data_IF_811703326853
#
_entry.id   IF_811703326853
#
_cell.length_a   1.000
_cell.length_b   1.000
_cell.length_c   1.000
_cell.angle_alpha   90.00
_cell.angle_beta   90.00
_cell.angle_gamma   90.00
#
_symmetry.space_group_name_H-M   'P 1'
#
loop_
_entity.id
_entity.type
_entity.pdbx_description
1 polymer ?
#
# COMPACT_ATOMS: atom_id res chain seq x y z
N UNK A 1 94.63 -65.02 40.81
CA UNK A 1 94.19 -64.26 41.08
C UNK A 1 94.21 -63.23 39.72
N UNK A 2 94.57 -63.99 38.45
CA UNK A 2 94.20 -62.90 36.92
C UNK A 2 93.04 -63.38 36.57
N UNK A 3 92.58 -64.78 36.44
CA UNK A 3 91.21 -64.94 35.75
C UNK A 3 90.60 -64.44 36.55
N UNK A 4 90.10 -63.85 37.86
CA UNK A 4 89.03 -62.62 38.13
C UNK A 4 88.41 -61.66 37.84
N UNK A 5 90.03 -61.53 37.09
CA UNK A 5 89.89 -59.79 36.63
C UNK A 5 89.43 -59.26 35.40
N UNK A 6 89.91 -60.63 34.67
CA UNK A 6 89.06 -60.80 33.20
C UNK A 6 87.61 -60.51 33.28
N UNK A 7 87.13 -61.63 33.73
CA UNK A 7 85.65 -61.59 34.21
C UNK A 7 85.01 -60.10 34.62
N UNK A 8 85.34 -59.66 35.62
CA UNK A 8 85.19 -58.27 36.37
C UNK A 8 85.32 -57.27 35.69
N UNK A 9 86.68 -56.86 34.40
CA UNK A 9 86.49 -56.28 33.96
C UNK A 9 85.57 -56.37 32.37
N UNK A 10 85.18 -57.71 31.85
CA UNK A 10 84.25 -58.21 30.65
C UNK A 10 82.84 -57.81 31.40
N UNK A 11 82.37 -57.61 32.71
CA UNK A 11 81.16 -57.47 33.38
C UNK A 11 81.04 -55.73 33.16
N UNK A 12 82.00 -55.56 33.70
CA UNK A 12 82.05 -53.93 33.56
C UNK A 12 82.02 -53.16 32.30
N UNK A 13 82.71 -53.64 31.70
CA UNK A 13 82.39 -53.16 29.69
C UNK A 13 81.32 -53.76 29.36
N UNK A 14 80.57 -54.57 30.18
CA UNK A 14 78.96 -55.25 29.25
C UNK A 14 77.99 -54.05 29.56
N UNK A 15 78.21 -54.01 31.23
CA UNK A 15 77.14 -52.91 31.91
C UNK A 15 77.03 -51.23 31.35
N UNK A 16 78.62 -51.29 31.21
CA UNK A 16 78.60 -49.64 30.40
C UNK A 16 77.96 -49.52 29.08
N UNK A 17 77.85 -50.64 28.48
CA UNK A 17 77.40 -50.75 27.08
C UNK A 17 75.69 -50.95 27.10
N UNK A 18 75.54 -51.35 28.16
CA UNK A 18 74.17 -51.45 28.70
C UNK A 18 73.54 -49.86 28.71
N UNK A 19 74.54 -49.62 29.78
CA UNK A 19 74.39 -48.16 30.18
C UNK A 19 74.34 -46.84 29.04
N UNK A 20 74.86 -47.41 27.86
CA UNK A 20 74.79 -46.37 26.99
C UNK A 20 73.73 -46.48 26.26
N UNK A 21 73.57 -47.97 25.67
CA UNK A 21 72.55 -48.20 24.70
C UNK A 21 71.01 -47.67 25.24
N UNK A 22 70.85 -47.78 26.98
CA UNK A 22 69.73 -47.03 27.73
C UNK A 22 69.69 -45.50 27.37
N UNK A 23 70.59 -45.09 27.64
CA UNK A 23 71.04 -43.60 27.79
C UNK A 23 70.85 -43.03 26.23
N UNK A 24 70.93 -44.03 25.05
CA UNK A 24 70.57 -43.68 23.21
C UNK A 24 69.60 -43.48 23.24
N UNK A 25 68.18 -44.98 23.81
CA UNK A 25 67.11 -45.11 23.74
C UNK A 25 66.39 -44.34 24.91
N UNK A 26 66.99 -43.71 25.80
CA UNK A 26 66.19 -42.43 26.93
C UNK A 26 65.99 -41.29 25.85
N UNK A 27 67.39 -40.96 25.31
CA UNK A 27 67.49 -39.62 24.78
C UNK A 27 66.78 -39.67 23.25
N UNK A 28 66.66 -40.24 22.55
CA UNK A 28 65.85 -41.05 21.79
C UNK A 28 64.27 -40.53 21.48
N UNK A 29 63.85 -41.20 22.74
CA UNK A 29 62.44 -40.82 23.26
C UNK A 29 62.00 -39.47 23.72
N UNK A 30 62.94 -39.29 24.72
CA UNK A 30 62.95 -37.61 24.99
C UNK A 30 62.91 -36.43 23.47
N UNK A 31 63.48 -37.02 22.97
CA UNK A 31 63.99 -36.01 21.43
C UNK A 31 62.31 -36.43 20.85
N UNK A 32 61.94 -37.44 20.44
CA UNK A 32 60.93 -37.98 19.45
C UNK A 32 59.96 -37.02 20.85
N UNK A 33 59.29 -37.44 21.61
CA UNK A 33 58.42 -37.14 22.18
C UNK A 33 58.22 -34.90 22.88
N UNK A 34 59.60 -34.76 22.12
CA UNK A 34 59.01 -33.00 22.34
C UNK A 34 59.08 -32.62 20.90
N UNK A 35 59.52 -33.04 19.71
CA UNK A 35 59.57 -32.66 18.29
C UNK A 35 58.58 -33.17 17.68
N UNK A 36 58.05 -34.41 18.00
CA UNK A 36 56.97 -34.82 17.29
C UNK A 36 55.69 -34.99 18.56
N UNK A 37 55.57 -35.96 18.96
CA UNK A 37 54.12 -36.25 20.40
C UNK A 37 53.66 -35.13 21.09
N UNK A 38 54.50 -34.07 21.50
CA UNK A 38 54.04 -32.84 22.20
C UNK A 38 53.14 -32.16 21.25
N UNK A 39 53.95 -31.74 19.80
CA UNK A 39 53.26 -30.79 18.60
C UNK A 39 52.63 -31.08 17.90
N UNK A 40 52.04 -32.53 17.76
CA UNK A 40 50.91 -33.41 17.21
C UNK A 40 49.45 -32.98 18.18
N UNK A 41 49.52 -33.33 19.86
CA UNK A 41 49.06 -32.92 20.64
C UNK A 41 48.26 -32.04 20.54
N UNK A 42 49.05 -30.73 20.99
CA UNK A 42 48.39 -29.50 20.60
C UNK A 42 47.51 -29.39 19.58
N UNK A 43 48.09 -29.27 18.13
CA UNK A 43 47.70 -29.65 16.71
C UNK A 43 46.15 -29.96 17.04
N UNK A 44 46.14 -30.93 17.75
CA UNK A 44 44.81 -31.93 17.88
C UNK A 44 43.81 -31.36 18.82
N UNK A 45 44.59 -31.13 19.97
CA UNK A 45 43.79 -30.18 20.81
C UNK A 45 42.53 -28.77 20.02
N UNK A 46 43.61 -27.86 19.15
CA UNK A 46 43.79 -26.76 18.46
C UNK A 46 42.32 -27.08 17.56
N UNK A 47 42.53 -28.13 17.00
CA UNK A 47 41.78 -28.66 15.97
C UNK A 47 40.29 -29.20 16.52
N UNK A 48 40.55 -29.50 17.88
CA UNK A 48 39.39 -30.33 18.87
C UNK A 48 38.49 -28.76 19.20
N UNK A 49 38.99 -28.06 19.86
CA UNK A 49 38.66 -26.59 20.43
C UNK A 49 37.56 -26.15 19.30
N UNK A 50 38.75 -25.66 17.92
CA UNK A 50 37.82 -25.34 16.98
C UNK A 50 36.74 -26.10 16.11
N UNK A 51 36.59 -27.03 16.65
CA UNK A 51 35.51 -28.24 15.84
C UNK A 51 34.23 -28.18 16.91
N UNK A 52 34.44 -28.04 18.64
CA UNK A 52 34.27 -27.09 19.71
C UNK A 52 33.29 -25.91 19.30
N UNK A 53 33.34 -25.23 18.37
CA UNK A 53 33.41 -23.75 18.24
C UNK A 53 34.24 -22.57 18.98
N UNK A 54 35.32 -23.14 19.17
CA UNK A 54 35.99 -22.20 19.61
C UNK A 54 37.14 -22.18 18.44
N UNK A 55 36.57 -20.69 18.49
CA UNK A 55 37.61 -19.74 17.22
C UNK A 55 39.06 -18.96 17.90
N UNK A 56 38.96 -18.70 19.15
CA UNK A 56 39.69 -17.35 19.82
C UNK A 56 41.18 -18.18 20.10
N UNK A 57 41.14 -19.87 19.64
CA UNK A 57 42.22 -20.60 19.67
C UNK A 57 43.41 -20.06 19.42
N UNK A 58 44.85 -19.77 19.86
CA UNK A 58 46.42 -19.60 19.13
C UNK A 58 46.48 -20.73 18.41
N UNK A 59 46.91 -20.74 17.76
CA UNK A 59 47.77 -21.72 16.71
C UNK A 59 49.53 -21.68 16.87
N UNK A 60 49.71 -22.10 18.12
CA UNK A 60 50.58 -22.37 17.76
C UNK A 60 52.10 -22.99 17.12
N UNK A 61 53.01 -22.55 16.80
CA UNK A 61 54.12 -24.02 16.19
C UNK A 61 53.82 -23.17 14.34
N UNK A 62 53.56 -22.03 14.07
CA UNK A 62 53.65 -21.40 12.78
C UNK A 62 54.85 -21.40 12.07
N UNK A 63 55.37 -21.06 13.43
CA UNK A 63 57.28 -20.26 12.68
C UNK A 63 57.52 -21.48 11.98
N UNK A 64 57.69 -22.63 12.77
CA UNK A 64 58.32 -23.96 12.19
C UNK A 64 58.66 -24.12 10.27
N UNK A 65 60.06 -24.60 9.98
CA UNK A 65 60.09 -24.83 8.81
C UNK A 65 60.05 -26.44 8.54
N UNK A 66 59.11 -27.18 9.39
CA UNK A 66 58.86 -28.59 9.07
C UNK A 66 57.44 -28.85 8.68
N UNK A 67 57.10 -30.17 8.52
CA UNK A 67 55.84 -30.60 7.79
C UNK A 67 54.47 -30.62 9.09
N UNK A 68 55.08 -30.14 10.58
CA UNK A 68 54.61 -30.03 11.65
C UNK A 68 53.84 -28.56 11.50
N UNK A 69 55.01 -27.57 11.31
CA UNK A 69 54.64 -25.98 10.71
C UNK A 69 53.60 -25.70 9.51
N UNK A 70 53.85 -26.78 8.54
CA UNK A 70 53.04 -26.88 7.44
C UNK A 70 51.21 -27.07 8.04
N UNK A 71 51.07 -28.11 9.09
CA UNK A 71 50.19 -28.59 9.68
C UNK A 71 49.15 -26.98 10.65
N UNK A 72 50.59 -26.65 11.09
CA UNK A 72 50.03 -25.89 11.72
C UNK A 72 49.18 -24.53 11.01
N UNK A 73 50.35 -24.40 10.16
CA UNK A 73 49.35 -23.45 9.10
C UNK A 73 47.90 -23.56 8.51
N UNK A 74 48.29 -24.75 8.14
CA UNK A 74 46.91 -25.30 7.38
C UNK A 74 45.32 -25.14 8.39
N UNK A 75 45.76 -25.49 9.81
CA UNK A 75 44.82 -25.23 11.00
C UNK A 75 44.41 -23.87 11.29
N UNK A 76 45.41 -22.74 11.26
CA UNK A 76 45.36 -21.47 11.41
C UNK A 76 44.27 -21.04 10.15
N UNK A 77 44.30 -21.24 9.08
CA UNK A 77 43.33 -21.45 7.90
C UNK A 77 42.18 -21.87 8.02
N UNK A 78 42.24 -22.92 8.60
CA UNK A 78 40.37 -23.23 8.84
C UNK A 78 39.84 -22.60 9.95
N UNK A 79 41.20 -22.29 11.11
CA UNK A 79 40.42 -20.86 11.91
C UNK A 79 39.62 -20.12 11.50
N UNK A 80 40.41 -18.81 10.38
CA UNK A 80 40.48 -17.79 9.71
C UNK A 80 38.82 -17.85 9.10
N UNK A 81 39.03 -19.17 8.13
CA UNK A 81 37.81 -19.26 7.50
C UNK A 81 36.57 -19.60 8.09
N UNK A 82 36.53 -20.73 9.56
CA UNK A 82 35.55 -20.68 10.71
C UNK A 82 34.98 -19.48 10.81
N UNK A 83 35.94 -18.90 11.40
CA UNK A 83 35.61 -17.23 12.23
C UNK A 83 34.88 -16.09 10.79
N UNK A 84 35.03 -16.64 9.50
CA UNK A 84 34.79 -15.62 8.51
C UNK A 84 33.33 -16.35 8.06
N UNK A 85 32.99 -17.28 7.87
CA UNK A 85 32.15 -18.12 7.91
C UNK A 85 30.74 -17.67 8.79
N UNK A 86 31.21 -17.37 10.56
CA UNK A 86 30.24 -17.16 11.08
C UNK A 86 29.95 -15.62 11.23
N UNK A 87 31.13 -15.07 10.68
CA UNK A 87 30.54 -13.35 10.53
C UNK A 87 29.73 -13.45 9.24
N UNK A 88 29.52 -14.19 8.66
CA UNK A 88 28.94 -14.40 6.79
C UNK A 88 27.32 -14.45 7.27
N UNK A 89 27.42 -15.97 8.37
CA UNK A 89 26.37 -16.70 8.52
C UNK A 89 25.44 -15.43 9.07
N UNK A 90 26.09 -14.54 10.68
CA UNK A 90 25.68 -13.63 11.36
C UNK A 90 25.09 -12.28 10.29
N UNK A 91 25.90 -11.91 9.55
CA UNK A 91 25.22 -10.82 8.31
C UNK A 91 24.33 -11.30 7.48
N UNK A 92 24.06 -12.90 7.05
CA UNK A 92 23.22 -13.23 6.11
C UNK A 92 21.64 -13.23 7.19
N UNK A 93 21.38 -13.45 8.78
CA UNK A 93 20.44 -13.71 9.09
C UNK A 93 20.23 -12.31 9.71
N UNK A 94 20.81 -10.75 9.65
CA UNK A 94 20.62 -9.81 9.82
C UNK A 94 19.93 -9.29 8.90
N UNK A 95 20.64 -9.87 6.97
CA UNK A 95 19.97 -9.42 6.50
C UNK A 95 18.62 -10.06 6.16
N UNK A 96 18.39 -10.98 5.85
CA UNK A 96 16.96 -12.12 5.95
C UNK A 96 15.79 -10.88 6.93
N UNK A 97 16.56 -10.61 8.35
CA UNK A 97 15.38 -10.45 9.49
C UNK A 97 15.17 -8.97 8.51
N UNK A 98 16.20 -8.02 8.28
CA UNK A 98 15.35 -6.71 7.32
C UNK A 98 14.93 -6.73 5.96
N UNK A 99 14.99 -7.94 5.60
CA UNK A 99 13.89 -8.19 4.49
C UNK A 99 13.24 -8.85 4.56
N UNK A 100 12.66 -9.37 5.58
CA UNK A 100 11.70 -9.84 6.26
C UNK A 100 10.55 -8.80 7.05
N UNK A 101 11.55 -7.78 7.59
CA UNK A 101 10.34 -6.45 8.00
C UNK A 101 10.13 -5.47 6.84
N UNK A 102 11.18 -4.98 6.18
CA UNK A 102 10.05 -4.58 4.91
C UNK A 102 9.48 -4.86 4.06
N UNK A 103 9.29 -6.52 4.34
CA UNK A 103 8.73 -7.37 3.32
C UNK A 103 7.07 -7.19 4.14
N UNK A 104 7.44 -6.87 5.38
CA UNK A 104 5.83 -6.96 6.21
C UNK A 104 5.24 -5.74 6.17
N UNK A 105 6.51 -4.71 6.20
CA UNK A 105 6.05 -3.22 6.20
C UNK A 105 5.20 -2.76 5.04
N UNK A 106 5.75 -3.22 3.68
CA UNK A 106 5.20 -3.61 2.29
C UNK A 106 3.81 -3.85 2.23
N UNK A 107 3.47 -5.12 2.84
CA UNK A 107 2.14 -5.81 3.00
C UNK A 107 1.50 -4.97 3.95
N UNK A 108 1.88 -4.09 4.90
CA UNK A 108 0.95 -3.53 5.27
C UNK A 108 0.54 -2.50 5.09
N UNK A 109 1.07 -1.61 3.94
CA UNK A 109 1.14 -0.77 3.15
C UNK A 109 -0.22 -1.34 2.20
N UNK A 110 -0.03 -1.74 1.58
CA UNK A 110 -0.65 -3.09 0.69
C UNK A 110 -2.31 -3.12 1.07
N UNK A 111 -2.26 -3.67 2.34
CA UNK A 111 -3.07 -3.61 2.86
C UNK A 111 -4.60 -2.17 3.48
N UNK A 112 -3.36 -1.40 3.56
CA UNK A 112 -4.23 -0.14 3.97
C UNK A 112 -4.71 0.15 2.81
N UNK A 113 -3.48 0.68 1.35
CA UNK A 113 -3.63 0.82 0.06
C UNK A 113 -5.42 0.53 -0.44
N UNK A 114 -5.62 -0.83 -0.36
CA UNK A 114 -6.60 -1.65 -0.42
C UNK A 114 -7.99 -1.01 0.07
N UNK A 115 -8.37 -1.14 1.50
CA UNK A 115 -8.96 -0.78 1.85
C UNK A 115 -9.29 0.59 1.61
N UNK A 116 -8.70 1.85 1.57
CA UNK A 116 -8.79 2.87 1.59
C UNK A 116 -9.52 2.98 0.22
N UNK A 117 -8.69 2.17 -0.97
CA UNK A 117 -9.39 2.78 -2.35
C UNK A 117 -10.94 2.04 -2.51
N UNK A 118 -11.12 0.47 -1.60
CA UNK A 118 -12.37 0.53 -2.05
C UNK A 118 -13.07 1.35 -0.89
N UNK A 119 -13.15 1.66 0.04
CA UNK A 119 -13.95 2.92 1.01
C UNK A 119 -14.01 3.73 -0.03
N UNK A 120 -13.08 4.49 -1.08
CA UNK A 120 -13.30 5.69 -1.71
C UNK A 120 -14.09 5.43 -3.00
N UNK A 121 -14.17 4.33 -3.50
CA UNK A 121 -14.92 3.27 -4.87
C UNK A 121 -16.23 3.66 -4.38
N UNK A 122 -16.68 2.61 -3.19
CA UNK A 122 -18.12 2.71 -2.22
C UNK A 122 -18.56 4.00 -2.00
N UNK A 123 -17.56 4.73 -1.61
CA UNK A 123 -18.12 6.50 -1.52
C UNK A 123 -18.43 7.01 -3.12
N UNK A 124 -17.35 7.02 -4.01
CA UNK A 124 -17.69 7.13 -5.40
C UNK A 124 -19.48 6.44 -6.21
N UNK A 125 -18.55 5.43 -5.74
CA UNK A 125 -20.63 4.74 -6.19
C UNK A 125 -21.83 4.99 -5.86
N UNK A 126 -21.77 5.35 -4.58
CA UNK A 126 -22.82 6.35 -3.90
C UNK A 126 -23.30 7.77 -4.32
N UNK A 127 -22.26 8.31 -4.32
CA UNK A 127 -22.44 9.96 -4.94
C UNK A 127 -22.91 9.78 -6.16
N UNK A 128 -22.28 9.09 -6.80
CA UNK A 128 -22.57 8.54 -8.31
C UNK A 128 -24.26 8.50 -8.50
N UNK A 129 -24.53 7.47 -7.75
CA UNK A 129 -25.49 6.86 -7.83
C UNK A 129 -26.77 8.49 -7.63
N UNK A 130 -26.40 8.61 -6.27
CA UNK A 130 -27.11 10.10 -5.70
C UNK A 130 -27.63 11.02 -6.98
N UNK A 131 -26.36 11.55 -7.72
CA UNK A 131 -26.76 12.46 -8.95
C UNK A 131 -27.40 11.46 -9.66
N UNK A 132 -27.18 10.59 -9.99
CA UNK A 132 -28.17 10.06 -10.82
C UNK A 132 -29.52 9.94 -11.25
N UNK A 133 -29.94 9.85 -9.20
CA UNK A 133 -31.42 10.47 -9.11
C UNK A 133 -31.76 11.15 -8.57
N UNK A 134 -31.02 12.47 -8.63
CA UNK A 134 -30.75 13.96 -8.63
C UNK A 134 -31.63 14.66 -10.10
N UNK A 135 -30.25 13.84 -10.76
CA UNK A 135 -31.03 13.85 -12.87
C UNK A 135 -32.64 14.19 -13.05
N UNK A 136 -32.36 12.81 -12.85
CA UNK A 136 -33.73 11.83 -13.01
C UNK A 136 -34.65 12.83 -12.48
N UNK A 137 -34.98 12.91 -11.22
CA UNK A 137 -35.63 14.23 -10.72
C UNK A 137 -35.76 15.07 -11.21
N UNK A 138 -34.34 15.87 -11.50
CA UNK A 138 -34.95 17.26 -12.30
C UNK A 138 -35.40 17.08 -14.21
N UNK A 139 -35.08 15.67 -14.56
CA UNK A 139 -35.59 15.76 -15.73
C UNK A 139 -37.61 15.67 -15.38
N UNK A 140 -37.85 14.69 -14.52
CA UNK A 140 -39.39 15.17 -14.47
C UNK A 140 -40.00 16.08 -13.55
N UNK A 141 -38.83 17.37 -12.77
CA UNK A 141 -39.54 18.58 -12.47
C UNK A 141 -39.48 19.31 -14.19
N UNK A 142 -38.54 19.32 -14.87
CA UNK A 142 -38.94 20.04 -15.92
C UNK A 142 -39.72 19.47 -17.11
N UNK A 143 -39.95 18.31 -17.23
CA UNK A 143 -41.35 17.84 -17.93
C UNK A 143 -42.55 17.94 -17.92
N UNK A 144 -42.82 18.12 -16.07
CA UNK A 144 -43.86 18.63 -15.74
C UNK A 144 -44.15 20.69 -15.73
N UNK A 145 -42.86 20.90 -15.47
CA UNK A 145 -42.67 22.57 -15.71
C UNK A 145 -43.59 23.00 -17.19
N UNK A 146 -42.87 22.01 -18.27
CA UNK A 146 -43.03 22.31 -19.63
C UNK A 146 -44.49 22.32 -19.69
N UNK A 147 -45.57 20.74 -19.17
CA UNK A 147 -46.80 20.56 -19.45
C UNK A 147 -47.69 21.39 -18.51
N UNK A 148 -46.95 22.40 -17.53
CA UNK A 148 -47.44 23.23 -16.66
C UNK A 148 -47.49 24.50 -17.47
N UNK A 149 -46.55 25.06 -17.95
CA UNK A 149 -46.62 25.70 -19.11
C UNK A 149 -47.48 26.07 -20.20
N UNK A 150 -47.26 24.47 -20.78
CA UNK A 150 -48.40 24.54 -22.23
C UNK A 150 -49.58 25.12 -21.51
N UNK A 151 -50.07 24.52 -20.64
CA UNK A 151 -51.62 24.44 -19.79
C UNK A 151 -51.92 25.80 -19.19
N UNK A 152 -50.86 27.31 -18.76
CA UNK A 152 -51.02 28.14 -18.73
C UNK A 152 -51.29 29.23 -20.47
N UNK A 153 -50.30 28.75 -21.41
CA UNK A 153 -50.48 29.19 -22.66
C UNK A 153 -52.15 28.91 -23.20
N UNK A 154 -52.18 27.71 -22.87
CA UNK A 154 -53.65 27.64 -23.29
C UNK A 154 -54.53 28.41 -22.84
N UNK A 155 -54.74 28.44 -21.26
CA UNK A 155 -55.85 29.32 -20.76
C UNK A 155 -55.16 30.63 -20.84
N UNK A 156 -54.43 31.29 -21.06
CA UNK A 156 -53.86 32.30 -21.62
C UNK A 156 -54.31 32.83 -22.93
N UNK A 157 -54.48 32.32 -24.03
CA UNK A 157 -55.18 31.74 -25.21
C UNK A 157 -56.70 31.60 -24.96
N UNK A 158 -57.38 30.84 -24.61
CA UNK A 158 -59.22 30.91 -24.14
C UNK A 158 -59.45 32.82 -23.48
N UNK A 159 -58.46 32.75 -22.24
CA UNK A 159 -58.84 34.11 -21.96
C UNK A 159 -58.77 35.52 -22.83
N UNK A 160 -57.79 35.24 -23.44
CA UNK A 160 -57.56 36.49 -24.58
C UNK A 160 -58.81 36.66 -26.06
N UNK A 161 -59.32 35.15 -26.15
CA UNK A 161 -60.50 35.07 -26.89
C UNK A 161 -61.85 35.12 -26.50
N UNK A 162 -61.87 35.02 -24.81
CA UNK A 162 -63.37 35.94 -24.30
C UNK A 162 -63.15 37.13 -24.11
N UNK A 163 -61.79 37.85 -23.80
CA UNK A 163 -61.80 39.02 -24.07
C UNK A 163 -62.37 40.04 -25.06
N UNK A 164 -61.78 39.40 -26.19
CA UNK A 164 -62.15 39.88 -27.12
C UNK A 164 -63.71 39.58 -27.84
N UNK A 165 -64.34 38.12 -27.37
CA UNK A 165 -65.40 38.19 -27.64
C UNK A 165 -66.65 39.48 -26.37
N UNK A 166 -66.19 39.95 -25.40
CA UNK A 166 -66.89 41.00 -24.70
C UNK A 166 -66.26 42.47 -25.20
N UNK A 167 -65.12 42.85 -25.95
CA UNK A 167 -64.86 43.85 -26.12
C UNK A 167 -66.36 44.09 -27.90
N UNK A 168 -66.12 43.03 -28.58
CA UNK A 168 -67.53 42.78 -29.54
C UNK A 168 -68.61 43.00 -29.19
N UNK A 169 -69.18 42.33 -28.15
CA UNK A 169 -70.07 42.48 -27.26
C UNK A 169 -70.58 43.92 -26.92
N UNK A 170 -69.18 44.66 -26.39
CA UNK A 170 -69.53 46.04 -26.12
C UNK A 170 -69.74 47.05 -27.06
N UNK A 171 -69.15 46.70 -27.72
CA UNK A 171 -69.10 47.74 -28.89
C UNK A 171 -70.56 47.19 -29.79
N UNK A 172 -70.72 46.37 -29.82
CA UNK A 172 -72.55 45.99 -30.22
C UNK A 172 -73.54 47.05 -29.30
N UNK A 173 -73.24 46.46 -27.99
CA UNK A 173 -74.23 47.23 -27.22
C UNK A 173 -74.00 48.68 -27.10
N UNK A 174 -72.58 49.29 -27.33
CA UNK A 174 -73.03 50.86 -27.52
C UNK A 174 -73.50 51.63 -28.81
N UNK A 175 -73.67 50.55 -29.96
CA UNK A 175 -74.01 50.65 -31.39
C UNK A 175 -75.80 50.53 -30.93
N UNK A 176 -76.29 50.00 -30.11
CA UNK A 176 -77.53 49.53 -30.11
C UNK A 176 -78.00 50.23 -29.21
N UNK A 177 -77.65 51.35 -28.08
CA UNK A 177 -77.33 52.25 -27.51
C UNK A 177 -77.48 53.96 -28.46
N UNK A 178 -76.87 53.44 -29.53
CA UNK A 178 -76.94 54.99 -30.06
C UNK A 178 -78.06 55.18 -30.80
N UNK A 179 -78.70 53.67 -31.38
CA UNK A 179 -79.95 53.55 -32.50
C UNK A 179 -80.88 54.12 -31.70
N UNK A 180 -81.17 52.99 -30.15
CA UNK A 180 -82.30 53.18 -28.85
C UNK A 180 -82.13 55.29 -29.27
N UNK A 181 -81.44 55.34 -29.14
CA UNK A 181 -81.36 57.12 -28.63
C UNK A 181 -81.99 57.69 -29.66
N UNK A 182 -81.30 57.25 -31.18
CA UNK A 182 -81.75 58.15 -32.43
C UNK A 182 -83.63 57.92 -32.51
N UNK A 183 -83.76 56.31 -31.65
CA UNK A 183 -85.03 56.18 -32.34
C UNK A 183 -85.70 57.20 -30.78
N UNK A 184 -85.56 57.07 -30.25
CA UNK A 184 -86.29 58.04 -29.05
C UNK A 184 -86.29 59.69 -29.81
N UNK A 185 -85.34 60.47 -29.99
CA UNK A 185 -85.34 61.59 -30.71
C UNK A 185 -86.35 61.52 -31.79
N UNK A 186 -86.53 60.58 -32.50
CA UNK A 186 -87.17 60.39 -33.79
C UNK A 186 -88.83 60.36 -33.07
N UNK A 187 -89.43 59.39 -31.90
CA UNK A 187 -90.60 59.10 -31.38
C UNK A 187 -90.92 60.86 -30.54
N UNK A 188 -89.95 61.61 -29.71
CA UNK A 188 -90.24 62.42 -29.06
C UNK A 188 -90.56 63.80 -30.16
N UNK A 189 -89.92 63.86 -31.75
CA UNK A 189 -90.29 64.47 -32.87
C UNK A 189 -91.40 64.07 -32.93
N UNK A 190 -92.41 63.20 -33.70
CA UNK A 190 -93.30 62.23 -34.11
C UNK A 190 -94.47 63.22 -32.75
N UNK A 191 -94.22 62.83 -31.41
CA UNK A 191 -94.90 63.12 -30.59
C UNK A 191 -94.96 65.00 -30.63
N UNK A 192 -94.14 65.25 -30.25
CA UNK A 192 -94.58 67.03 -30.51
C UNK A 192 -94.98 67.77 -32.29
N UNK A 193 -94.31 67.11 -33.43
CA UNK A 193 -95.55 67.56 -34.68
C UNK A 193 -96.98 67.41 -34.43
N UNK A 194 -97.46 65.82 -33.84
CA UNK A 194 -98.76 65.22 -33.19
C UNK A 194 -99.56 66.39 -32.43
N UNK A 195 -98.74 67.16 -31.80
CA UNK A 195 -99.38 67.79 -30.75
C UNK A 195 -99.60 69.27 -31.58
N UNK A 196 -98.62 69.35 -32.16
CA UNK A 196 -98.90 70.89 -32.99
C UNK A 196 -99.86 70.93 -33.79
N UNK A 197 -99.89 69.42 -34.82
CA UNK A 197 -101.40 69.47 -35.59
C UNK A 197 -102.31 68.79 -35.03
N UNK A 198 -102.75 68.79 -33.81
CA UNK A 198 -103.43 68.67 -32.79
C UNK A 198 -104.02 70.25 -32.53
N UNK A 199 -103.40 70.90 -32.31
CA UNK A 199 -103.37 72.25 -31.93
C UNK A 199 -104.20 73.32 -32.99
N UNK A 200 -103.49 73.02 -34.18
CA UNK A 200 -104.02 73.40 -35.31
C UNK A 200 -105.43 72.86 -35.79
N UNK A 201 -105.37 72.13 -35.85
CA UNK A 201 -107.08 71.18 -35.96
C UNK A 201 -108.62 71.39 -35.12
N UNK A 202 -107.55 72.06 -33.59
CA UNK A 202 -108.61 72.53 -32.47
C UNK A 202 -108.96 74.20 -32.81
N UNK A 203 -107.94 74.98 -33.72
CA UNK A 203 -108.21 76.04 -34.22
C UNK A 203 -109.11 76.56 -35.24
N UNK A 204 -109.58 75.25 -35.88
CA UNK A 204 -110.09 75.51 -37.32
C UNK A 204 -111.59 74.95 -36.84
#
# INVERSE_FOLDING_TARGET
>A
KAAGKANTQLLIATAGFIAILLGVIFFACRMMGTRLTAPLAVLWQNMRALADGDHSVEIAGTDRRDEIGDMARSVLIFRDAAVENQKLATARVREQEVKNQRTEQIAELCRLFERNAEESLESFVHASSELRASADRMRVSADHSQGKSAAVASAAQQASSNVQSVAQASEELARSIGAVGQHVDQSTAISGNAITEAKRASDT
#
